data_IF_483053020512
#
_entry.id   IF_483053020512
#
_cell.length_a   1.000
_cell.length_b   1.000
_cell.length_c   1.000
_cell.angle_alpha   90.00
_cell.angle_beta   90.00
_cell.angle_gamma   90.00
#
_symmetry.space_group_name_H-M   'P 1'
#
loop_
_entity.id
_entity.type
_entity.pdbx_description
1 polymer ?
#
# COMPACT_ATOMS: atom_id res chain seq x y z
N UNK A 1 15.66 -13.07 9.98
CA UNK A 1 14.52 -13.25 9.04
C UNK A 1 14.73 -12.01 8.03
N UNK A 2 15.24 -12.09 6.78
CA UNK A 2 14.64 -10.15 6.14
C UNK A 2 13.64 -9.97 5.84
N UNK A 3 12.74 -10.87 5.43
CA UNK A 3 11.15 -9.75 5.07
C UNK A 3 10.61 -10.07 6.20
N UNK A 4 9.49 -8.96 6.40
CA UNK A 4 7.84 -9.68 7.40
C UNK A 4 6.71 -9.22 6.56
N UNK A 5 6.18 -10.37 6.51
CA UNK A 5 4.90 -10.01 5.72
C UNK A 5 4.07 -9.15 6.84
N UNK A 6 2.49 -8.10 6.12
CA UNK A 6 1.61 -7.23 7.09
C UNK A 6 1.03 -8.92 7.87
N UNK A 7 0.48 -8.36 9.24
CA UNK A 7 -0.08 -9.25 10.29
C UNK A 7 -1.28 -8.20 10.45
N UNK A 8 -2.76 -9.55 9.88
CA UNK A 8 -3.82 -9.26 10.24
C UNK A 8 -3.88 -8.49 11.46
N UNK A 9 -5.26 -7.86 12.13
CA UNK A 9 -5.98 -7.77 13.40
C UNK A 9 -6.01 -8.72 14.17
N UNK A 10 -6.37 -9.77 13.55
CA UNK A 10 -6.31 -10.72 14.34
C UNK A 10 -5.04 -11.88 14.50
N UNK A 11 -3.86 -11.53 13.33
CA UNK A 11 -2.80 -12.20 13.72
C UNK A 11 -1.83 -11.44 14.35
N UNK A 12 -2.44 -10.16 14.50
CA UNK A 12 -1.89 -9.10 15.68
C UNK A 12 -2.38 -9.75 17.02
N UNK A 13 -3.56 -9.97 17.36
CA UNK A 13 -4.79 -10.65 18.75
C UNK A 13 -4.27 -11.85 19.12
N UNK A 14 -3.59 -12.66 17.95
CA UNK A 14 -2.71 -13.61 18.25
C UNK A 14 -1.54 -14.32 18.22
N UNK A 15 -0.93 -13.05 18.63
CA UNK A 15 0.40 -13.04 18.37
C UNK A 15 1.25 -12.49 20.04
N UNK A 16 0.94 -12.53 21.21
CA UNK A 16 0.72 -12.00 22.42
C UNK A 16 -0.35 -12.05 23.27
N UNK A 17 -0.06 -12.22 24.63
CA UNK A 17 -1.04 -12.82 26.08
C UNK A 17 -2.42 -12.48 26.28
N UNK A 18 -2.09 -10.95 26.13
CA UNK A 18 -3.18 -10.08 25.89
C UNK A 18 -4.32 -10.19 25.13
N UNK A 19 -4.00 -10.33 23.49
CA UNK A 19 -4.57 -10.16 22.46
C UNK A 19 -5.42 -11.62 22.64
N UNK A 20 -4.37 -13.05 22.73
CA UNK A 20 -5.06 -14.32 23.26
C UNK A 20 -6.35 -14.19 24.06
N UNK A 21 -5.67 -13.98 25.29
CA UNK A 21 -6.70 -13.76 26.38
C UNK A 21 -8.17 -12.97 26.07
N UNK A 22 -8.15 -11.89 25.61
CA UNK A 22 -9.30 -11.17 24.58
C UNK A 22 -9.95 -11.65 23.78
N UNK A 23 -9.59 -12.48 22.89
CA UNK A 23 -9.71 -13.63 21.78
C UNK A 23 -10.24 -14.78 22.74
N UNK A 24 -9.98 -15.20 23.60
CA UNK A 24 -10.21 -16.21 24.34
C UNK A 24 -12.07 -16.03 25.32
N UNK A 25 -11.89 -14.64 25.75
CA UNK A 25 -13.07 -13.97 26.59
C UNK A 25 -14.37 -13.92 25.52
N UNK A 26 -14.15 -13.55 24.43
CA UNK A 26 -15.20 -13.13 23.51
C UNK A 26 -15.59 -14.71 22.56
N UNK A 27 -14.84 -15.56 22.57
CA UNK A 27 -15.07 -16.38 22.00
C UNK A 27 -14.31 -18.28 22.43
N UNK A 28 -14.11 -17.87 23.82
CA UNK A 28 -13.96 -19.13 24.23
C UNK A 28 -13.24 -20.08 23.40
N UNK A 29 -12.58 -21.29 23.36
CA UNK A 29 -11.27 -21.62 22.85
C UNK A 29 -11.97 -22.21 21.61
N UNK A 30 -12.71 -21.53 20.96
CA UNK A 30 -12.59 -22.25 19.63
C UNK A 30 -11.88 -21.32 18.66
N UNK A 31 -11.85 -21.94 17.42
CA UNK A 31 -10.69 -21.09 16.29
C UNK A 31 -12.00 -19.82 15.68
N UNK A 32 -11.15 -18.94 15.97
CA UNK A 32 -11.60 -17.44 15.41
C UNK A 32 -10.98 -17.11 13.91
N UNK A 33 -11.84 -16.51 12.83
CA UNK A 33 -11.26 -16.46 12.14
C UNK A 33 -11.64 -14.85 11.40
N UNK A 34 -11.32 -14.23 10.49
CA UNK A 34 -11.57 -12.49 10.04
C UNK A 34 -12.97 -12.15 10.19
N UNK A 35 -13.52 -13.15 9.54
CA UNK A 35 -15.02 -12.79 9.45
C UNK A 35 -16.01 -12.96 10.99
N UNK A 36 -15.39 -13.87 12.16
CA UNK A 36 -15.88 -14.13 13.17
C UNK A 36 -15.20 -12.55 13.85
N UNK A 37 -14.10 -12.08 13.94
CA UNK A 37 -14.19 -11.21 14.34
C UNK A 37 -14.29 -9.58 14.10
N UNK A 38 -14.96 -9.80 12.49
CA UNK A 38 -15.43 -8.54 11.86
C UNK A 38 -17.44 -8.68 12.70
N UNK A 39 -17.84 -10.10 12.50
CA UNK A 39 -18.69 -10.22 13.00
C UNK A 39 -19.07 -9.56 14.62
N UNK A 40 -18.21 -9.63 15.56
CA UNK A 40 -18.52 -8.92 16.74
C UNK A 40 -17.88 -7.33 16.99
N UNK A 41 -17.35 -6.94 15.62
CA UNK A 41 -17.12 -5.44 15.92
C UNK A 41 -18.69 -4.62 15.31
N UNK A 42 -18.76 -5.22 14.01
CA UNK A 42 -20.03 -4.87 13.64
C UNK A 42 -21.78 -4.82 14.76
N UNK A 43 -21.46 -6.02 15.51
CA UNK A 43 -22.19 -6.20 16.69
C UNK A 43 -22.57 -4.91 17.47
N UNK A 44 -20.96 -5.10 18.02
CA UNK A 44 -21.00 -3.62 18.86
C UNK A 44 -20.91 -2.04 18.68
N UNK A 45 -20.91 -2.07 16.93
CA UNK A 45 -21.29 -0.85 16.12
C UNK A 45 -22.82 -0.23 16.29
N UNK A 46 -23.77 -1.31 16.33
CA UNK A 46 -25.16 -1.45 16.35
C UNK A 46 -24.90 -1.39 17.58
N UNK A 47 -24.87 -1.33 18.39
CA UNK A 47 -25.01 -1.41 20.00
C UNK A 47 -24.76 -0.14 20.47
N UNK A 48 -23.83 0.67 19.78
CA UNK A 48 -22.97 2.03 20.08
C UNK A 48 -23.31 3.01 19.09
N UNK A 49 -24.91 2.51 18.24
CA UNK A 49 -25.25 3.23 17.32
C UNK A 49 -24.28 4.01 15.88
N UNK A 50 -22.83 3.29 16.30
CA UNK A 50 -21.64 3.79 15.00
C UNK A 50 -20.89 4.72 16.08
N UNK A 51 -21.03 5.10 17.18
CA UNK A 51 -20.50 6.53 17.83
C UNK A 51 -18.88 5.97 18.19
N UNK A 52 -18.49 4.65 18.01
CA UNK A 52 -17.68 4.36 18.87
C UNK A 52 -16.80 4.66 17.47
N UNK A 53 -15.75 5.48 17.77
CA UNK A 53 -14.59 6.19 16.43
C UNK A 53 -13.56 4.40 16.52
N UNK A 54 -13.34 3.86 17.70
CA UNK A 54 -12.42 2.30 17.73
C UNK A 54 -12.93 1.81 16.83
N UNK A 55 -14.54 1.13 17.30
CA UNK A 55 -14.74 0.09 16.83
C UNK A 55 -15.29 0.21 14.84
N UNK A 56 -15.56 1.64 14.71
CA UNK A 56 -15.45 2.27 13.18
C UNK A 56 -13.96 2.14 12.72
N UNK A 57 -13.01 2.15 13.30
CA UNK A 57 -11.72 1.96 12.50
C UNK A 57 -11.18 0.56 12.29
N UNK A 58 -11.43 0.20 14.06
CA UNK A 58 -11.75 -1.47 13.20
C UNK A 58 -12.15 -2.31 12.10
N UNK A 59 -13.46 -1.35 12.14
CA UNK A 59 -14.16 -2.32 10.95
C UNK A 59 -13.69 -1.91 9.69
N UNK A 60 -13.44 -0.72 9.66
CA UNK A 60 -12.58 -0.01 8.34
C UNK A 60 -11.39 -1.18 7.57
N UNK A 61 -10.91 -1.33 8.69
CA UNK A 61 -9.53 -2.08 8.53
C UNK A 61 -9.41 -3.53 8.26
N UNK A 62 -10.46 -4.22 9.12
CA UNK A 62 -10.78 -5.94 9.17
C UNK A 62 -11.60 -6.11 7.78
N UNK A 63 -12.69 -5.52 7.43
CA UNK A 63 -13.15 -4.84 6.00
C UNK A 63 -12.29 -5.10 4.48
N UNK A 64 -11.14 -4.57 4.85
CA UNK A 64 -10.05 -4.45 3.88
C UNK A 64 -9.24 -5.76 4.20
N UNK A 65 -8.84 -5.95 5.22
CA UNK A 65 -8.05 -7.27 5.49
C UNK A 65 -8.99 -8.40 4.92
N UNK A 66 -9.95 -8.53 4.67
CA UNK A 66 -11.23 -9.29 4.45
C UNK A 66 -11.22 -9.23 2.68
N UNK A 67 -10.75 -8.55 2.10
CA UNK A 67 -11.37 -7.92 0.56
C UNK A 67 -9.26 -8.92 0.49
N UNK A 68 -8.71 -8.11 1.16
CA UNK A 68 -7.23 -8.67 0.68
C UNK A 68 -6.72 -9.97 0.55
N UNK A 69 -7.65 -10.91 1.75
CA UNK A 69 -7.90 -12.02 2.03
C UNK A 69 -8.45 -12.35 0.30
N UNK A 70 -9.73 -12.24 0.52
CA UNK A 70 -10.75 -12.49 -0.49
C UNK A 70 -9.72 -12.55 -2.33
N UNK A 71 -8.68 -11.85 -2.28
CA UNK A 71 -7.66 -11.58 -3.30
C UNK A 71 -7.14 -12.59 -3.45
N UNK A 72 -6.59 -13.68 -2.41
CA UNK A 72 -5.50 -14.54 -2.33
C UNK A 72 -4.78 -13.77 -1.61
N UNK A 73 -4.65 -13.04 -1.23
CA UNK A 73 -3.57 -12.49 -0.06
C UNK A 73 -2.29 -11.93 -0.77
N UNK A 74 -2.32 -10.81 -1.73
CA UNK A 74 -1.22 -10.71 -2.62
C UNK A 74 0.06 -9.83 -1.52
N UNK A 75 0.98 -10.01 -1.51
CA UNK A 75 2.02 -9.57 -1.05
C UNK A 75 3.15 -8.94 -2.17
N UNK A 76 3.79 -8.30 -1.98
CA UNK A 76 5.07 -7.70 -2.99
C UNK A 76 6.22 -7.38 -1.70
N UNK A 77 6.84 -8.13 -2.28
CA UNK A 77 8.53 -7.82 -1.81
C UNK A 77 8.95 -7.10 -2.67
N UNK A 78 9.30 -5.97 -1.75
CA UNK A 78 10.58 -4.87 -2.54
C UNK A 78 12.03 -5.54 -2.75
N UNK A 79 12.22 -5.64 -3.71
CA UNK A 79 13.91 -6.59 -3.87
C UNK A 79 15.01 -6.07 -2.90
N UNK A 80 14.89 -4.69 -2.75
CA UNK A 80 15.93 -4.07 -2.16
C UNK A 80 15.74 -2.72 -1.59
N UNK A 81 16.51 -2.02 -0.77
CA UNK A 81 15.87 -0.39 0.10
C UNK A 81 16.57 0.28 -1.20
N UNK A 82 17.26 0.31 -2.22
CA UNK A 82 17.62 0.59 -3.45
C UNK A 82 16.50 1.20 -4.17
N UNK A 83 15.58 0.29 -4.62
CA UNK A 83 14.25 0.20 -4.93
C UNK A 83 13.29 0.64 -4.44
N UNK A 84 13.25 0.80 -2.97
CA UNK A 84 12.18 0.91 -2.11
C UNK A 84 12.72 2.76 -2.36
N UNK A 85 13.92 3.33 -2.20
CA UNK A 85 14.14 4.63 -1.89
C UNK A 85 13.73 4.99 -4.01
N UNK A 86 14.52 4.54 -4.94
CA UNK A 86 13.89 4.68 -6.00
C UNK A 86 12.26 4.96 -6.51
N UNK A 87 11.27 3.79 -5.49
CA UNK A 87 9.99 4.46 -5.61
C UNK A 87 9.78 5.70 -5.27
N UNK A 88 10.28 5.64 -3.49
CA UNK A 88 9.67 6.73 -2.96
C UNK A 88 10.20 8.19 -3.81
N UNK A 89 11.62 8.30 -4.50
CA UNK A 89 11.53 9.80 -5.09
C UNK A 89 11.58 9.98 -6.24
N UNK A 90 10.77 8.85 -7.21
CA UNK A 90 10.38 8.97 -8.43
C UNK A 90 9.31 9.98 -8.60
N UNK A 91 9.40 10.89 -9.70
CA UNK A 91 8.44 11.85 -10.09
C UNK A 91 7.66 11.72 -10.95
N UNK A 92 6.71 11.80 -10.46
CA UNK A 92 5.27 12.12 -11.43
C UNK A 92 4.37 12.96 -11.24
N UNK A 93 3.62 13.08 -11.54
CA UNK A 93 2.67 14.33 -11.17
C UNK A 93 1.58 13.88 -10.74
N UNK A 94 1.26 13.87 -9.20
CA UNK A 94 0.19 13.93 -8.63
C UNK A 94 -1.06 14.48 -8.25
N UNK A 95 -0.47 16.02 -8.56
CA UNK A 95 -1.59 16.91 -8.32
C UNK A 95 -2.66 17.12 -9.69
N UNK A 96 -2.03 16.74 -10.31
CA UNK A 96 -3.45 17.39 -11.37
C UNK A 96 -3.84 15.88 -12.37
N UNK A 97 -5.18 15.52 -11.84
CA UNK A 97 -5.52 14.03 -12.72
C UNK A 97 -4.90 13.16 -12.11
N UNK A 98 -4.31 12.66 -11.23
CA UNK A 98 -3.82 11.56 -11.07
C UNK A 98 -4.63 10.56 -11.26
N UNK A 99 -3.96 9.29 -12.51
CA UNK A 99 -4.70 7.96 -11.83
C UNK A 99 -3.60 6.45 -12.37
N UNK A 100 -3.96 5.58 -12.38
CA UNK A 100 -3.22 4.37 -11.95
C UNK A 100 -4.21 2.93 -11.90
N UNK A 101 -3.53 2.17 -12.75
CA UNK A 101 -4.26 1.06 -12.26
C UNK A 101 -3.12 -0.04 -11.38
N UNK A 102 -3.66 -0.36 -10.21
CA UNK A 102 -3.13 -1.11 -9.32
C UNK A 102 -2.70 -2.17 -10.07
N UNK A 103 -1.89 -3.41 -9.68
CA UNK A 103 -1.63 -4.95 -9.84
C UNK A 103 -3.20 -5.51 -9.22
N UNK A 104 -3.10 -4.81 -8.47
CA UNK A 104 -4.36 -5.80 -7.03
C UNK A 104 -4.90 -4.12 -6.63
N UNK A 105 -6.14 -4.52 -6.46
CA UNK A 105 -7.27 -3.74 -6.01
C UNK A 105 -6.46 -3.37 -4.13
N UNK A 106 -6.30 -4.67 -3.51
CA UNK A 106 -5.62 -4.71 -2.17
C UNK A 106 -4.13 -5.82 -2.29
N UNK A 107 -3.39 -5.21 -1.72
CA UNK A 107 -1.91 -5.93 -1.51
C UNK A 107 -1.43 -5.43 -0.04
N UNK A 108 -0.23 -5.99 0.40
CA UNK A 108 0.51 -5.97 1.35
C UNK A 108 2.42 -5.63 0.57
N UNK A 109 2.71 -4.71 1.08
CA UNK A 109 4.24 -4.47 0.65
C UNK A 109 5.02 -5.22 1.60
N UNK A 110 6.29 -5.67 1.42
CA UNK A 110 6.96 -6.50 2.31
C UNK A 110 8.53 -5.62 2.23
N UNK A 111 9.11 -5.02 2.74
CA UNK A 111 10.41 -4.51 2.77
C UNK A 111 11.59 -5.68 3.04
N UNK A 112 12.85 -5.50 2.37
CA UNK A 112 13.96 -6.27 3.42
C UNK A 112 14.18 -5.21 4.76
N UNK A 113 14.01 -5.93 6.07
CA UNK A 113 14.34 -5.87 7.23
C UNK A 113 15.36 -4.58 7.55
N UNK A 114 14.89 -3.31 7.58
CA UNK A 114 16.02 -2.27 8.58
C UNK A 114 15.68 -1.61 7.08
N UNK A 115 15.18 -1.66 6.07
CA UNK A 115 15.00 -0.41 4.80
C UNK A 115 14.71 0.76 5.22
N UNK A 116 15.90 1.80 4.85
CA UNK A 116 15.22 3.13 5.68
C UNK A 116 15.04 4.14 3.62
N UNK A 117 14.07 4.77 3.93
CA UNK A 117 13.73 5.77 2.97
C UNK A 117 13.46 6.97 3.55
N UNK A 118 14.03 8.10 3.49
CA UNK A 118 14.58 9.40 3.87
C UNK A 118 14.35 9.85 5.32
N UNK A 119 14.84 8.49 6.00
CA UNK A 119 15.34 8.55 7.44
C UNK A 119 14.21 7.66 7.98
N UNK A 120 13.29 7.42 7.38
CA UNK A 120 12.09 6.40 8.04
C UNK A 120 12.66 5.19 7.70
N UNK A 121 12.00 4.26 8.85
CA UNK A 121 12.25 3.17 8.65
C UNK A 121 10.90 2.22 8.14
N UNK A 122 11.00 1.79 6.75
CA UNK A 122 10.00 1.27 6.45
C UNK A 122 9.56 -0.28 6.87
N UNK A 123 8.24 -0.54 7.24
CA UNK A 123 7.80 -1.81 7.38
C UNK A 123 6.36 -2.65 6.60
N UNK A 124 6.02 -3.69 7.31
CA UNK A 124 5.25 -4.33 6.35
C UNK A 124 3.80 -3.18 6.49
N UNK A 125 3.30 -3.29 5.18
CA UNK A 125 1.66 -2.46 4.65
C UNK A 125 0.72 -2.95 4.27
N UNK A 126 -0.34 -2.39 4.45
CA UNK A 126 -1.34 -3.34 3.44
C UNK A 126 -1.60 -2.30 2.93
N UNK A 127 -2.01 -1.86 1.73
CA UNK A 127 -2.25 -0.71 0.48
C UNK A 127 -4.01 -1.65 -0.04
N UNK A 128 -4.71 -0.71 0.05
CA UNK A 128 -5.48 -0.95 -0.40
C UNK A 128 -6.04 0.15 -1.72
N UNK A 129 -6.67 0.53 -3.35
CA UNK A 129 -6.15 1.36 -3.69
C UNK A 129 -7.23 1.12 -4.95
N UNK A 130 -8.70 1.93 -4.55
CA UNK A 130 -10.02 1.50 -5.27
C UNK A 130 -10.54 2.79 -5.54
N UNK A 131 -12.23 2.51 -6.81
CA UNK A 131 -12.82 3.69 -6.43
C UNK A 131 -13.21 4.17 -5.05
N UNK A 132 -13.84 5.52 -5.04
CA UNK A 132 -14.57 5.83 -3.23
C UNK A 132 -15.85 4.64 -3.16
N UNK A 133 -16.93 4.49 -4.51
CA UNK A 133 -17.90 3.96 -4.67
C UNK A 133 -17.25 2.63 -4.05
N UNK A 134 -16.21 1.84 -4.67
CA UNK A 134 -15.71 0.54 -4.33
C UNK A 134 -15.69 0.64 -2.80
N UNK A 135 -14.90 1.61 -2.14
CA UNK A 135 -15.14 1.54 -0.81
C UNK A 135 -16.08 1.74 -0.08
N UNK A 136 -17.37 2.47 -0.70
CA UNK A 136 -18.52 2.53 -0.27
C UNK A 136 -18.81 1.30 0.18
N UNK A 137 -18.94 0.28 -1.01
CA UNK A 137 -19.43 -1.30 -1.15
C UNK A 137 -18.86 -1.88 -0.10
N UNK A 138 -17.50 -1.90 -0.26
CA UNK A 138 -16.94 -2.40 0.54
C UNK A 138 -17.23 -2.42 2.11
N UNK A 139 -17.01 -1.18 2.49
CA UNK A 139 -17.74 -1.28 3.95
C UNK A 139 -19.09 -1.33 3.98
N UNK A 140 -19.95 -1.46 3.33
CA UNK A 140 -21.39 -1.32 3.45
C UNK A 140 -22.02 -2.27 3.52
N UNK A 141 -21.12 -3.51 2.69
CA UNK A 141 -21.88 -5.56 3.28
C UNK A 141 -20.81 -5.21 4.29
N UNK A 142 -20.45 -5.18 4.69
CA UNK A 142 -19.51 -5.00 5.95
C UNK A 142 -19.35 -4.50 7.47
N UNK A 143 -20.05 -3.41 7.92
CA UNK A 143 -19.97 -2.07 8.63
C UNK A 143 -21.39 -1.30 8.14
N UNK A 144 -22.80 -2.01 8.00
CA UNK A 144 -23.63 -0.92 7.78
C UNK A 144 -24.22 0.08 8.55
N UNK A 145 -24.17 0.34 10.12
CA UNK A 145 -24.66 1.04 10.92
C UNK A 145 -24.26 3.13 10.37
N UNK A 146 -22.97 2.63 9.85
CA UNK A 146 -22.35 4.11 9.74
C UNK A 146 -21.44 4.61 8.63
N UNK A 147 -22.62 5.28 7.83
CA UNK A 147 -22.37 6.00 6.50
C UNK A 147 -22.50 7.26 6.21
N UNK A 148 -22.34 8.21 7.61
CA UNK A 148 -22.41 9.44 7.69
C UNK A 148 -20.98 10.11 7.03
N UNK A 149 -19.88 9.52 6.74
CA UNK A 149 -18.57 10.54 6.54
C UNK A 149 -18.48 10.20 4.92
N UNK A 150 -18.93 8.74 3.85
CA UNK A 150 -18.29 8.51 2.77
C UNK A 150 -19.27 8.80 1.79
N UNK A 151 -20.70 9.01 2.04
CA UNK A 151 -22.31 8.84 1.65
C UNK A 151 -22.13 10.28 0.76
N UNK A 152 -21.47 11.36 0.22
CA UNK A 152 -21.48 12.64 -0.52
C UNK A 152 -20.69 13.34 0.01
N UNK A 153 -19.36 13.07 -0.88
CA UNK A 153 -18.92 14.65 -1.35
C UNK A 153 -18.34 14.43 -2.95
N UNK A 154 -17.66 13.52 -3.18
CA UNK A 154 -16.85 13.29 -4.53
C UNK A 154 -17.35 12.35 -5.83
N UNK A 155 -17.10 12.81 -7.11
CA UNK A 155 -17.75 11.98 -7.90
C UNK A 155 -16.55 11.08 -7.50
N UNK A 156 -17.25 9.69 -8.09
CA UNK A 156 -16.42 8.25 -7.77
C UNK A 156 -15.11 8.39 -8.35
N UNK A 157 -13.91 8.72 -7.30
CA UNK A 157 -12.55 8.72 -7.50
C UNK A 157 -12.34 8.08 -7.15
N UNK A 158 -10.68 8.19 -7.20
CA UNK A 158 -9.40 6.85 -7.28
C UNK A 158 -9.02 7.43 -5.58
N UNK A 159 -9.23 6.61 -4.66
CA UNK A 159 -8.94 6.59 -3.60
C UNK A 159 -7.44 5.19 -2.81
N UNK A 160 -6.63 5.98 -1.86
CA UNK A 160 -5.14 4.90 -1.64
C UNK A 160 -5.73 5.02 -0.02
N UNK A 161 -5.54 3.81 0.84
CA UNK A 161 -5.60 3.53 1.80
C UNK A 161 -4.49 2.81 2.42
N UNK A 162 -3.48 3.86 3.16
CA UNK A 162 -2.26 2.37 3.94
C UNK A 162 -2.67 2.29 5.41
N UNK A 163 -2.65 1.02 5.63
CA UNK A 163 -2.64 0.46 6.90
C UNK A 163 -0.96 0.11 7.33
N UNK A 164 -0.66 0.35 8.02
CA UNK A 164 0.62 -0.55 8.95
C UNK A 164 0.52 -0.49 10.25
N UNK A 165 1.47 -1.25 11.13
CA UNK A 165 1.42 -1.30 12.49
C UNK A 165 2.83 -0.92 12.58
N UNK A 166 2.53 0.22 13.55
CA UNK A 166 3.44 1.34 14.43
C UNK A 166 4.07 0.13 15.49
N UNK A 167 5.48 0.90 15.92
CA UNK A 167 6.16 -0.40 16.97
C UNK A 167 5.50 -0.10 18.05
N UNK A 168 4.49 0.69 18.51
CA UNK A 168 3.57 0.94 19.82
C UNK A 168 2.52 -0.45 19.85
N UNK A 169 2.65 -1.09 18.66
CA UNK A 169 1.75 -2.12 18.49
C UNK A 169 0.45 -1.28 18.13
N UNK A 170 0.49 -0.85 17.64
CA UNK A 170 -1.20 0.39 17.22
C UNK A 170 -0.95 -0.10 15.57
N UNK A 171 -2.62 0.23 15.15
CA UNK A 171 -2.51 0.31 13.80
C UNK A 171 -2.68 2.18 13.02
N UNK A 172 -1.84 2.63 12.28
CA UNK A 172 -1.78 3.73 12.16
C UNK A 172 -2.12 3.49 10.33
N UNK A 173 -2.88 4.55 9.71
CA UNK A 173 -3.79 4.23 8.81
C UNK A 173 -3.54 5.78 7.58
N UNK A 174 -4.02 6.46 6.53
CA UNK A 174 -3.86 7.20 5.77
C UNK A 174 -5.07 6.82 4.78
N UNK A 175 -6.10 7.29 4.76
CA UNK A 175 -6.98 7.15 3.83
C UNK A 175 -7.09 8.70 3.18
N UNK A 176 -7.43 8.92 1.73
CA UNK A 176 -7.03 9.94 0.97
C UNK A 176 -7.43 9.20 -0.71
N UNK A 177 -8.64 10.65 -0.80
CA UNK A 177 -8.83 10.65 -2.41
C UNK A 177 -7.50 11.30 -2.82
N UNK A 178 -7.29 10.46 -4.37
CA UNK A 178 -6.13 10.91 -5.21
C UNK A 178 -5.54 12.59 -5.40
N UNK A 179 -7.36 13.19 -5.88
CA UNK A 179 -7.07 14.69 -5.97
C UNK A 179 -6.49 15.50 -5.07
N UNK A 180 -6.91 14.92 -3.72
CA UNK A 180 -6.57 16.16 -2.27
C UNK A 180 -5.59 15.21 -1.83
N UNK A 181 -4.94 14.27 -2.01
CA UNK A 181 -3.47 13.30 -1.62
C UNK A 181 -2.73 14.46 -1.42
N UNK A 182 -2.22 15.32 -2.05
CA UNK A 182 -1.10 16.54 -1.09
C UNK A 182 -1.50 17.48 -0.14
N UNK A 183 -2.65 17.34 -0.58
CA UNK A 183 -3.27 18.30 0.48
C UNK A 183 -3.26 17.54 2.00
N UNK A 184 -3.78 16.47 1.87
CA UNK A 184 -3.76 15.51 3.51
C UNK A 184 -2.18 14.95 3.83
N UNK A 185 -1.65 14.93 3.06
CA UNK A 185 0.04 14.60 3.34
C UNK A 185 0.21 16.17 3.86
N UNK A 186 0.37 17.47 3.31
CA UNK A 186 0.89 18.25 3.82
C UNK A 186 0.35 18.31 5.23
N UNK A 187 -0.92 18.23 5.24
CA UNK A 187 -2.06 18.45 6.41
C UNK A 187 -1.44 18.12 7.61
N UNK A 188 -0.96 16.56 7.43
CA UNK A 188 -0.78 15.57 7.98
C UNK A 188 1.05 15.94 8.81
N UNK A 189 1.81 16.26 7.75
CA UNK A 189 3.36 16.19 7.87
C UNK A 189 2.91 17.98 9.17
N UNK A 190 2.11 19.13 9.01
CA UNK A 190 1.87 20.19 9.62
C UNK A 190 1.41 20.16 11.23
N UNK A 191 0.34 19.18 11.00
CA UNK A 191 -0.33 18.62 12.17
C UNK A 191 -0.42 17.54 12.54
N UNK A 192 0.31 16.50 12.79
CA UNK A 192 0.22 15.03 12.81
C UNK A 192 -1.26 15.09 13.58
N UNK A 193 -1.66 13.91 12.59
CA UNK A 193 -3.00 13.10 13.23
C UNK A 193 -2.87 12.91 14.56
N UNK A 194 -3.61 12.43 15.90
CA UNK A 194 -3.30 12.11 17.06
C UNK A 194 -3.30 10.58 16.19
N UNK A 195 -2.39 9.28 16.55
CA UNK A 195 -2.22 8.20 16.37
C UNK A 195 -2.12 7.90 15.02
N UNK A 196 -0.81 8.81 14.31
CA UNK A 196 -0.05 9.12 13.08
C UNK A 196 1.15 8.75 12.93
N UNK A 197 2.46 8.41 12.62
CA UNK A 197 3.17 8.26 12.30
C UNK A 197 3.54 8.55 11.23
N UNK A 198 3.22 9.68 10.86
CA UNK A 198 2.95 10.92 9.29
C UNK A 198 4.05 10.37 8.29
N UNK A 199 5.49 10.41 8.84
CA UNK A 199 6.71 10.03 7.67
C UNK A 199 6.10 8.25 7.20
N UNK A 200 5.95 7.83 8.42
CA UNK A 200 6.13 6.40 7.66
C UNK A 200 4.69 6.46 6.75
N UNK A 201 3.37 6.59 7.04
CA UNK A 201 2.63 6.93 5.98
C UNK A 201 2.94 7.73 4.66
N UNK A 202 3.40 8.65 4.72
CA UNK A 202 3.82 9.35 3.30
C UNK A 202 5.01 8.59 2.95
N UNK A 203 5.91 7.93 3.26
CA UNK A 203 6.55 7.32 2.46
C UNK A 203 6.07 5.50 1.51
N UNK A 204 5.35 5.13 2.91
CA UNK A 204 4.24 4.22 2.14
C UNK A 204 3.29 4.25 1.65
N UNK A 205 2.56 5.33 1.42
CA UNK A 205 1.71 5.69 0.13
C UNK A 205 2.25 6.21 -0.82
N UNK A 206 3.35 7.37 -0.81
CA UNK A 206 4.20 7.31 -2.40
C UNK A 206 4.53 6.41 -2.80
N UNK A 207 5.54 5.23 -2.26
CA UNK A 207 5.82 3.92 -2.94
C UNK A 207 4.94 2.94 -3.29
N UNK A 208 3.66 3.16 -3.14
CA UNK A 208 2.45 2.46 -3.78
C UNK A 208 1.99 2.66 -4.64
N UNK A 209 1.73 4.46 -4.87
CA UNK A 209 1.40 4.83 -5.81
C UNK A 209 2.97 4.78 -7.25
N UNK A 210 4.12 4.91 -6.81
CA UNK A 210 5.25 4.71 -7.20
C UNK A 210 5.43 3.20 -8.09
N UNK A 211 5.05 2.37 -7.12
CA UNK A 211 5.09 0.56 -8.00
C UNK A 211 3.58 0.93 -8.63
N UNK A 212 2.74 1.64 -8.93
CA UNK A 212 1.10 1.24 -9.42
C UNK A 212 2.12 2.17 -11.24
N UNK A 213 2.53 3.00 -10.61
CA UNK A 213 3.80 3.91 -12.03
C UNK A 213 4.59 2.92 -12.80
N UNK A 214 5.32 2.51 -11.56
CA UNK A 214 6.26 1.86 -11.90
C UNK A 214 5.84 0.15 -12.60
N UNK A 215 4.60 -0.12 -12.41
CA UNK A 215 4.32 -1.53 -12.97
C UNK A 215 3.39 -1.30 -14.17
N UNK A 216 2.99 -0.34 -14.28
CA UNK A 216 2.29 0.37 -15.95
C UNK A 216 3.57 0.75 -16.86
N UNK A 217 4.65 1.48 -16.50
CA UNK A 217 5.74 1.84 -16.77
C UNK A 217 6.42 0.69 -17.50
N UNK A 218 6.50 -0.42 -16.76
CA UNK A 218 7.24 -2.09 -17.49
C UNK A 218 6.37 -3.18 -17.88
N UNK A 219 4.98 -2.29 -18.44
CA UNK A 219 4.25 -3.49 -18.68
C UNK A 219 3.77 -4.78 -17.85
N UNK A 220 3.92 -4.64 -16.27
CA UNK A 220 3.93 -5.42 -15.56
C UNK A 220 4.98 -6.54 -15.31
N UNK A 221 5.96 -6.37 -16.19
CA UNK A 221 7.09 -7.59 -16.04
C UNK A 221 8.15 -7.42 -15.14
N UNK A 222 8.31 -6.51 -14.32
CA UNK A 222 9.21 -6.43 -13.38
C UNK A 222 8.87 -6.75 -11.61
N UNK A 223 7.36 -7.47 -11.56
CA UNK A 223 6.51 -7.79 -10.98
C UNK A 223 6.56 -9.21 -11.62
N UNK A 224 7.36 -10.32 -10.44
CA UNK A 224 7.32 -11.70 -10.70
C UNK A 224 6.53 -12.09 -9.57
N UNK A 225 5.98 -13.64 -10.11
CA UNK A 225 6.11 -14.83 -9.11
C UNK A 225 6.37 -14.93 -8.09
N UNK A 226 6.48 -15.19 -7.02
CA UNK A 226 7.34 -15.99 -6.01
C UNK A 226 7.80 -15.13 -4.58
N UNK A 227 8.36 -15.74 -4.15
CA UNK A 227 9.32 -14.96 -2.87
C UNK A 227 10.48 -14.96 -2.51
N UNK A 228 10.89 -13.83 -2.02
CA UNK A 228 12.20 -13.54 -2.03
C UNK A 228 13.00 -14.93 -1.58
N UNK A 229 14.61 -15.27 -2.00
CA UNK A 229 15.15 -16.15 -1.62
C UNK A 229 15.95 -16.07 -0.01
N UNK A 230 15.68 -14.82 0.60
CA UNK A 230 16.16 -14.99 1.73
C UNK A 230 14.56 -15.43 2.92
N UNK A 231 14.80 -15.31 4.19
CA UNK A 231 14.39 -15.72 5.18
C UNK A 231 12.68 -14.38 5.04
N UNK A 232 11.80 -15.12 5.45
CA UNK A 232 10.29 -14.07 5.41
C UNK A 232 9.82 -14.56 6.77
N UNK A 233 9.68 -13.78 7.59
CA UNK A 233 8.69 -13.95 8.55
C UNK A 233 7.22 -13.84 8.47
N UNK A 234 6.62 -15.32 8.28
CA UNK A 234 5.24 -15.22 8.68
C UNK A 234 4.22 -15.18 9.81
N UNK A 235 3.09 -14.60 10.14
CA UNK A 235 2.28 -14.97 11.03
C UNK A 235 1.84 -16.00 11.42
N UNK A 236 1.87 -16.59 13.13
CA UNK A 236 1.29 -17.56 13.60
C UNK A 236 0.65 -18.41 13.23
N UNK A 237 0.89 -20.12 12.65
CA UNK A 237 0.08 -20.46 12.15
C UNK A 237 0.15 -20.55 10.74
N UNK A 238 0.39 -19.50 10.11
CA UNK A 238 0.11 -19.50 8.99
C UNK A 238 1.64 -19.92 7.66
N UNK A 239 1.44 -20.30 6.64
CA UNK A 239 2.72 -20.89 5.54
C UNK A 239 2.88 -19.68 4.57
N UNK A 240 3.72 -20.55 3.15
CA UNK A 240 3.54 -19.69 1.98
C UNK A 240 2.37 -19.94 1.40
N UNK A 241 1.61 -20.93 1.81
CA UNK A 241 0.52 -21.33 0.56
C UNK A 241 -0.94 -20.54 0.95
N UNK A 242 -0.62 -19.94 2.14
CA UNK A 242 -1.50 -18.76 3.05
C UNK A 242 -1.57 -17.00 2.04
N UNK A 243 -0.66 -17.22 0.86
CA UNK A 243 -0.50 -15.89 0.53
C UNK A 243 0.50 -15.58 -0.55
N UNK A 244 -0.07 -15.11 -1.83
CA UNK A 244 0.30 -15.02 -2.68
C UNK A 244 1.48 -13.99 -2.92
N UNK A 245 2.86 -14.17 -3.09
CA UNK A 245 4.18 -13.81 -2.95
C UNK A 245 4.68 -13.68 -4.29
N UNK A 246 4.62 -12.28 -4.51
CA UNK A 246 5.56 -11.46 -5.63
C UNK A 246 6.54 -10.77 -5.45
N UNK A 247 7.29 -10.40 -6.44
CA UNK A 247 8.51 -9.70 -6.35
C UNK A 247 8.82 -8.45 -7.14
N UNK A 248 8.88 -7.30 -6.57
CA UNK A 248 9.46 -6.49 -7.59
C UNK A 248 10.76 -6.21 -8.02
N UNK A 249 11.13 -6.68 -8.94
CA UNK A 249 12.72 -6.35 -9.37
C UNK A 249 13.02 -5.16 -9.75
N UNK A 250 14.11 -4.50 -9.56
CA UNK A 250 14.97 -3.60 -10.05
C UNK A 250 15.19 -3.50 -11.43
N UNK A 251 15.27 -2.32 -12.19
CA UNK A 251 16.03 -2.30 -13.13
C UNK A 251 17.36 -2.98 -13.67
N UNK A 252 17.38 -3.66 -14.67
CA UNK A 252 18.76 -4.13 -14.65
C UNK A 252 19.31 -2.93 -14.89
N UNK A 253 20.47 -2.60 -14.06
CA UNK A 253 21.62 -1.86 -14.41
C UNK A 253 22.69 -2.42 -15.83
N UNK A 254 22.69 -2.43 -16.47
CA UNK A 254 23.52 -2.80 -18.28
C UNK A 254 24.64 -2.38 -16.90
N UNK A 255 25.90 -2.99 -16.55
CA UNK A 255 27.29 -2.66 -16.47
C UNK A 255 27.70 -2.00 -17.59
N UNK A 256 27.93 -0.68 -17.23
CA UNK A 256 28.72 -0.32 -18.35
C UNK A 256 29.89 -0.65 -18.22
N UNK A 257 30.45 -0.93 -19.05
CA UNK A 257 32.50 -1.02 -19.03
C UNK A 257 32.90 0.10 -18.78
N UNK A 258 33.58 0.62 -17.88
CA UNK A 258 34.52 1.38 -18.08
C UNK A 258 34.15 2.01 -16.53
N UNK A 259 35.37 2.75 -16.02
CA UNK A 259 35.38 3.57 -14.56
C UNK A 259 34.57 4.92 -15.15
N UNK A 260 33.50 4.96 -15.47
CA UNK A 260 32.27 5.79 -15.98
C UNK A 260 32.03 6.22 -14.44
N UNK A 261 32.13 7.52 -13.45
CA UNK A 261 31.30 8.03 -12.50
C UNK A 261 30.38 7.32 -11.60
N UNK A 262 30.57 6.84 -10.13
CA UNK A 262 29.94 6.35 -9.61
C UNK A 262 28.49 7.35 -9.68
N UNK A 263 26.99 7.76 -10.68
CA UNK A 263 26.25 8.35 -9.99
C UNK A 263 25.63 7.48 -8.80
N UNK A 264 25.65 7.74 -7.63
CA UNK A 264 24.76 7.67 -6.17
C UNK A 264 23.79 7.57 -6.50
N UNK A 265 22.65 8.71 -7.11
CA UNK A 265 21.20 8.80 -6.90
C UNK A 265 20.82 9.07 -8.80
N UNK A 266 20.08 7.96 -8.76
CA UNK A 266 19.03 8.38 -10.33
C UNK A 266 17.79 8.27 -9.64
N UNK A 267 16.89 9.66 -9.81
CA UNK A 267 15.94 9.20 -9.54
C UNK A 267 15.01 9.34 -10.91
N UNK A 268 13.75 8.40 -10.90
CA UNK A 268 13.16 8.10 -11.95
C UNK A 268 12.22 8.63 -12.39
N UNK A 269 11.90 9.76 -13.59
CA UNK A 269 10.98 10.66 -14.16
C UNK A 269 10.04 10.06 -14.87
N UNK A 270 8.71 9.87 -14.84
CA UNK A 270 7.78 9.07 -15.43
C UNK A 270 6.71 10.53 -15.92
N UNK A 271 6.37 9.85 -17.46
CA UNK A 271 5.03 10.65 -18.24
C UNK A 271 3.81 9.65 -18.12
N UNK A 272 2.87 10.68 -18.01
CA UNK A 272 1.57 10.17 -17.85
C UNK A 272 1.44 10.17 -19.55
N UNK A 273 0.75 9.02 -20.13
CA UNK A 273 0.47 8.96 -22.08
C UNK A 273 -0.90 8.94 -21.69
N UNK A 274 -1.80 9.85 -22.24
CA UNK A 274 -3.46 10.74 -21.95
C UNK A 274 -3.55 10.60 -23.40
N UNK A 275 -3.34 10.82 -24.88
CA UNK A 275 -3.91 11.16 -25.85
C UNK A 275 -4.61 9.10 -26.41
N UNK A 276 -5.51 9.73 -26.89
CA UNK A 276 -5.91 8.34 -27.84
C UNK A 276 -5.43 7.65 -28.33
N UNK A 277 -4.13 7.70 -29.03
CA UNK A 277 -2.95 7.22 -29.59
C UNK A 277 -2.48 5.81 -28.80
N UNK A 278 -2.49 6.30 -27.79
CA UNK A 278 -1.86 5.22 -26.48
C UNK A 278 -2.74 4.12 -25.98
N UNK A 279 -4.18 4.61 -26.46
CA UNK A 279 -4.95 3.49 -26.05
C UNK A 279 -5.76 2.47 -27.37
N UNK A 280 -4.70 2.46 -28.14
CA UNK A 280 -4.64 1.61 -29.18
C UNK A 280 -4.70 0.26 -28.57
N UNK A 281 -4.82 -1.19 -29.45
CA UNK A 281 -4.23 -2.59 -29.32
C UNK A 281 -5.21 -3.35 -28.30
N UNK A 282 -3.52 -3.74 -27.60
CA UNK A 282 -3.78 -4.11 -26.21
C UNK A 282 -4.33 -2.93 -25.34
N UNK A 283 -4.25 -1.81 -25.15
CA UNK A 283 -4.60 -0.79 -24.20
C UNK A 283 -5.95 -0.35 -24.33
N UNK A 284 -6.66 -0.90 -25.39
CA UNK A 284 -7.74 0.06 -25.93
C UNK A 284 -8.99 -0.02 -25.11
N UNK A 285 -8.86 -0.90 -23.76
CA UNK A 285 -10.12 -1.19 -23.03
C UNK A 285 -9.47 -0.41 -21.60
N UNK A 286 -8.35 0.25 -21.64
CA UNK A 286 -8.18 1.02 -20.78
C UNK A 286 -8.12 2.27 -20.16
N UNK A 287 -8.21 2.96 -19.10
CA UNK A 287 -9.27 4.32 -19.10
C UNK A 287 -7.81 5.39 -18.97
N UNK A 288 -7.93 6.29 -19.99
CA UNK A 288 -6.99 7.35 -20.45
C UNK A 288 -6.48 7.84 -18.55
N UNK A 289 -5.03 7.94 -18.83
CA UNK A 289 -4.39 8.14 -18.11
C UNK A 289 -3.65 7.23 -17.04
N UNK A 290 -3.93 5.73 -17.39
CA UNK A 290 -3.48 4.79 -16.24
C UNK A 290 -2.21 4.16 -17.40
N UNK A 291 -1.90 4.98 -18.03
CA UNK A 291 -1.03 4.31 -18.55
C UNK A 291 0.76 5.18 -18.57
N UNK A 292 1.92 4.77 -18.22
CA UNK A 292 3.06 5.29 -17.54
C UNK A 292 4.38 5.23 -18.55
N UNK A 293 5.45 5.85 -18.53
CA UNK A 293 6.14 5.30 -19.49
C UNK A 293 7.31 5.97 -18.46
N UNK A 294 8.28 5.56 -18.69
CA UNK A 294 9.67 5.68 -18.20
C UNK A 294 10.18 7.03 -19.31
N UNK A 295 10.76 7.95 -18.48
CA UNK A 295 11.16 8.71 -19.78
C UNK A 295 12.61 8.99 -19.45
N UNK A 296 13.44 8.81 -18.39
CA UNK A 296 14.70 8.93 -17.90
C UNK A 296 14.70 8.66 -16.92
N UNK A 297 16.04 8.46 -16.28
CA UNK A 297 16.67 8.73 -14.54
C UNK A 297 17.13 10.07 -14.77
N UNK A 298 17.63 11.15 -14.05
CA UNK A 298 17.88 12.12 -13.58
C UNK A 298 18.86 12.32 -12.31
N UNK A 299 19.72 13.25 -11.76
CA UNK A 299 20.39 13.57 -11.00
C UNK A 299 19.65 14.11 -9.36
N UNK A 300 19.87 14.29 -8.50
CA UNK A 300 19.19 14.81 -7.20
C UNK A 300 19.33 16.32 -7.47
N UNK A 301 19.91 16.77 -8.11
CA UNK A 301 20.17 18.45 -9.04
C UNK A 301 19.03 18.13 -9.82
N UNK A 302 18.14 17.25 -10.97
CA UNK A 302 17.00 17.48 -12.02
C UNK A 302 17.89 17.54 -13.20
N UNK A 303 19.59 17.32 -12.98
CA UNK A 303 20.32 17.42 -14.55
C UNK A 303 20.61 16.19 -14.53
N UNK A 304 20.58 16.18 -16.22
CA UNK A 304 20.82 14.73 -17.21
C UNK A 304 22.54 14.89 -17.72
N UNK A 305 22.92 16.37 -17.52
CA UNK A 305 24.40 16.50 -17.83
C UNK A 305 25.07 15.84 -16.88
N UNK A 306 24.70 15.68 -15.78
CA UNK A 306 25.77 15.16 -14.36
C UNK A 306 26.12 13.67 -14.53
N UNK A 307 24.94 12.72 -15.99
CA UNK A 307 24.42 11.44 -15.70
C UNK A 307 25.32 10.71 -17.17
N UNK A 308 25.43 12.07 -18.38
CA UNK A 308 26.47 11.34 -19.43
C UNK A 308 27.47 12.27 -19.47
N UNK A 309 28.94 11.17 -18.93
CA UNK A 309 29.86 11.58 -19.82
C UNK A 309 30.59 10.04 -19.93
#
# INVERSE_FOLDING_TARGET
>A
MNYSIYKTQLDSFKSNSQGKAALRKIFGKKPVNLQDLLSIVRQRLIETEGESEFNLGMGKILSEEMLWSECGSPVIFIENEALANNLFTAEFDFKNNFTVQPPFKSFALSFPKGTLVNGVKLTSCLVTIMTEQEFVDLYKDKCQPIWGEFATTYPNQLCVHVHYRSEEFRTDSCFSPIPILTETLTKNAKKPLPNRSTDVLDALTRIALSLCVYHSATDGKKLVDGYPKSAVSLPIGKNRSAFKGLILRAPVQNKSAGEARKIKYRIPFYRNLRAKRYYQGKYKDLKPGTRWVLVKEVDATNSMNTMLQ
#
